data_IF_429841671136
#
_entry.id   IF_429841671136
#
_cell.length_a   1.000
_cell.length_b   1.000
_cell.length_c   1.000
_cell.angle_alpha   90.00
_cell.angle_beta   90.00
_cell.angle_gamma   90.00
#
_symmetry.space_group_name_H-M   'P 1'
#
loop_
_entity.id
_entity.type
_entity.pdbx_description
1 polymer ?
#
# COMPACT_ATOMS: atom_id res chain seq x y z
N UNK A 1 -34.98 2.07 -81.01
CA UNK A 1 -35.07 2.80 -79.23
C UNK A 1 -34.92 1.73 -78.09
N UNK A 2 -33.08 1.90 -77.78
CA UNK A 2 -32.48 0.43 -77.42
C UNK A 2 -31.99 1.38 -76.11
N UNK A 3 -31.69 2.85 -76.19
CA UNK A 3 -30.88 3.57 -75.25
C UNK A 3 -31.44 3.92 -73.70
N UNK A 4 -33.15 3.69 -73.54
CA UNK A 4 -33.43 4.51 -72.14
C UNK A 4 -33.72 3.76 -71.09
N UNK A 5 -33.71 2.00 -71.22
CA UNK A 5 -33.27 1.40 -70.51
C UNK A 5 -32.49 0.71 -69.79
N UNK A 6 -31.07 1.42 -70.57
CA UNK A 6 -30.08 1.25 -69.99
C UNK A 6 -28.93 2.48 -68.55
N UNK A 7 -29.38 3.62 -68.88
CA UNK A 7 -29.78 4.82 -67.89
C UNK A 7 -30.36 4.56 -66.85
N UNK A 8 -31.64 3.65 -66.59
CA UNK A 8 -32.20 3.88 -65.62
C UNK A 8 -31.55 3.09 -65.00
N UNK A 9 -31.08 1.96 -65.06
CA UNK A 9 -30.70 1.29 -64.75
C UNK A 9 -29.33 1.39 -63.46
N UNK A 10 -28.52 1.96 -64.65
CA UNK A 10 -27.13 2.26 -63.91
C UNK A 10 -27.34 3.83 -62.94
N UNK A 11 -28.05 4.31 -62.87
CA UNK A 11 -28.99 5.73 -61.90
C UNK A 11 -29.33 4.90 -60.77
N UNK A 12 -30.18 3.47 -60.46
CA UNK A 12 -30.67 2.86 -59.39
C UNK A 12 -29.82 2.34 -58.78
N UNK A 13 -28.83 1.43 -59.39
CA UNK A 13 -27.65 0.77 -59.04
C UNK A 13 -26.54 2.15 -58.18
N UNK A 14 -26.28 2.76 -58.46
CA UNK A 14 -26.00 4.33 -58.00
C UNK A 14 -26.29 4.79 -56.86
N UNK A 15 -27.44 4.81 -57.15
CA UNK A 15 -28.52 5.42 -55.92
C UNK A 15 -28.44 4.28 -54.54
N UNK A 16 -28.82 3.13 -54.58
CA UNK A 16 -28.48 2.42 -53.90
C UNK A 16 -27.26 1.93 -52.99
N UNK A 17 -26.13 2.35 -53.82
CA UNK A 17 -24.81 1.81 -53.30
C UNK A 17 -24.35 3.52 -52.15
N UNK A 18 -25.00 4.79 -52.80
CA UNK A 18 -24.82 6.08 -52.13
C UNK A 18 -25.42 5.90 -50.98
N UNK A 19 -26.74 5.16 -50.72
CA UNK A 19 -27.92 4.90 -49.73
C UNK A 19 -27.36 4.06 -48.87
N UNK A 20 -26.20 3.22 -49.04
CA UNK A 20 -25.83 2.08 -48.29
C UNK A 20 -24.55 2.57 -47.66
N UNK A 21 -23.97 3.55 -48.93
CA UNK A 21 -22.36 4.88 -47.90
C UNK A 21 -23.33 5.55 -46.89
N UNK A 22 -23.64 6.03 -47.03
CA UNK A 22 -24.77 6.67 -46.44
C UNK A 22 -25.13 5.98 -44.93
N UNK A 23 -25.80 4.89 -44.90
CA UNK A 23 -26.15 3.83 -43.51
C UNK A 23 -24.91 3.87 -43.11
N UNK A 24 -23.98 3.31 -43.75
CA UNK A 24 -22.45 2.73 -43.25
C UNK A 24 -21.92 3.66 -42.31
N UNK A 25 -21.98 4.72 -43.04
CA UNK A 25 -21.33 6.33 -42.87
C UNK A 25 -22.24 6.85 -41.12
N UNK A 26 -23.30 6.96 -41.21
CA UNK A 26 -24.06 7.21 -40.34
C UNK A 26 -24.12 5.74 -38.83
N UNK A 27 -24.00 4.89 -39.55
CA UNK A 27 -23.77 3.57 -38.46
C UNK A 27 -21.84 4.09 -37.80
N UNK A 28 -20.79 4.47 -38.22
CA UNK A 28 -19.82 4.16 -37.62
C UNK A 28 -19.71 5.78 -37.10
N UNK A 29 -20.44 6.71 -37.74
CA UNK A 29 -20.93 7.72 -36.83
C UNK A 29 -20.85 7.57 -35.24
N UNK A 30 -22.38 6.91 -34.90
CA UNK A 30 -22.87 6.29 -34.00
C UNK A 30 -21.80 5.27 -33.14
N UNK A 31 -21.01 4.55 -33.73
CA UNK A 31 -19.78 3.71 -33.05
C UNK A 31 -18.64 4.53 -32.44
N UNK A 32 -18.00 5.20 -33.02
CA UNK A 32 -17.25 6.30 -32.81
C UNK A 32 -17.51 7.11 -31.91
N UNK A 33 -19.05 7.94 -31.51
CA UNK A 33 -19.37 8.52 -30.31
C UNK A 33 -19.80 7.64 -29.16
N UNK A 34 -20.01 6.44 -29.50
CA UNK A 34 -19.92 5.54 -28.29
C UNK A 34 -18.69 4.66 -27.36
N UNK A 35 -17.33 4.14 -28.68
CA UNK A 35 -16.50 4.54 -28.17
C UNK A 35 -15.69 5.75 -27.33
N UNK A 36 -15.92 7.20 -27.91
CA UNK A 36 -15.69 8.61 -27.30
C UNK A 36 -15.60 8.58 -26.19
N UNK A 37 -17.37 8.22 -25.45
CA UNK A 37 -17.83 8.10 -24.41
C UNK A 37 -17.36 7.14 -23.73
N UNK A 38 -17.13 6.01 -23.74
CA UNK A 38 -16.54 4.80 -22.87
C UNK A 38 -15.29 4.99 -23.12
N UNK A 39 -14.37 5.90 -23.56
CA UNK A 39 -13.24 5.91 -23.10
C UNK A 39 -12.80 6.99 -22.20
N UNK A 40 -14.32 8.25 -22.45
CA UNK A 40 -14.16 9.13 -21.41
C UNK A 40 -14.36 8.81 -19.87
N UNK A 41 -15.42 7.54 -19.66
CA UNK A 41 -15.73 7.11 -18.73
C UNK A 41 -14.61 6.07 -18.26
N UNK A 42 -14.12 5.57 -18.49
CA UNK A 42 -13.09 4.82 -18.20
C UNK A 42 -11.40 5.84 -17.80
N UNK A 43 -10.86 7.42 -18.84
CA UNK A 43 -10.22 7.96 -18.33
C UNK A 43 -11.04 8.25 -16.80
N UNK A 44 -12.19 8.58 -16.79
CA UNK A 44 -12.87 9.43 -15.87
C UNK A 44 -12.66 8.50 -14.17
N UNK A 45 -12.70 6.98 -14.77
CA UNK A 45 -12.69 5.81 -13.73
C UNK A 45 -11.08 6.05 -13.37
N UNK A 46 -10.12 5.91 -13.55
CA UNK A 46 -8.98 6.03 -13.88
C UNK A 46 -8.48 7.03 -13.13
N UNK A 47 -8.43 8.08 -13.72
CA UNK A 47 -8.39 9.43 -12.48
C UNK A 47 -9.02 9.13 -11.00
N UNK A 48 -10.17 8.67 -11.11
CA UNK A 48 -10.82 8.92 -9.73
C UNK A 48 -9.96 7.53 -9.10
N UNK A 49 -9.42 6.81 -9.51
CA UNK A 49 -8.73 5.63 -8.76
C UNK A 49 -7.60 5.98 -8.17
N UNK A 50 -6.67 6.61 -9.43
CA UNK A 50 -5.42 7.90 -9.01
C UNK A 50 -5.49 8.86 -7.98
N UNK A 51 -6.51 9.60 -7.63
CA UNK A 51 -6.70 10.02 -6.59
C UNK A 51 -7.25 10.03 -5.67
N UNK A 52 -7.29 8.81 -5.45
CA UNK A 52 -7.43 7.68 -4.76
C UNK A 52 -6.59 7.21 -3.13
N UNK A 53 -5.06 7.87 -4.32
CA UNK A 53 -3.84 7.32 -3.93
C UNK A 53 -3.56 8.54 -3.57
N UNK A 54 -3.59 8.16 -2.07
CA UNK A 54 -2.29 9.46 -1.22
C UNK A 54 -0.52 9.46 -2.01
N UNK A 55 -0.61 10.32 -2.37
CA UNK A 55 0.71 10.59 -3.14
C UNK A 55 1.88 10.21 -2.37
N UNK A 56 1.45 10.75 -0.99
CA UNK A 56 2.51 10.77 0.30
C UNK A 56 2.93 9.20 0.31
N UNK A 57 2.22 8.33 0.20
CA UNK A 57 2.37 6.48 0.51
C UNK A 57 3.36 6.19 -0.35
N UNK A 58 4.69 6.48 -0.04
CA UNK A 58 5.83 5.51 -0.67
C UNK A 58 5.50 3.98 -1.03
N UNK A 59 5.33 3.75 0.57
CA UNK A 59 5.50 2.19 0.52
C UNK A 59 4.04 1.83 -0.17
N UNK A 60 3.05 2.17 -0.42
CA UNK A 60 1.69 1.85 -1.26
C UNK A 60 2.45 2.01 -2.57
N UNK A 61 2.99 2.92 -3.10
CA UNK A 61 3.78 2.78 -4.40
C UNK A 61 4.64 1.97 -5.27
N UNK A 62 5.87 1.43 -3.81
CA UNK A 62 6.48 0.46 -3.67
C UNK A 62 5.86 -1.07 -3.83
N UNK A 63 4.95 -1.13 -3.68
CA UNK A 63 3.97 -2.81 -3.42
C UNK A 63 3.43 -2.52 -4.71
N UNK A 64 2.69 -1.62 -5.08
CA UNK A 64 2.12 -1.52 -6.60
C UNK A 64 3.09 -1.84 -7.82
N UNK A 65 4.30 -0.89 -7.41
CA UNK A 65 5.35 -1.79 -8.55
C UNK A 65 5.55 -3.03 -8.51
N UNK A 66 5.89 -3.56 -7.24
CA UNK A 66 5.82 -4.29 -7.20
C UNK A 66 4.73 -6.07 -7.95
N UNK A 67 3.71 -5.49 -7.64
CA UNK A 67 2.30 -6.66 -8.28
C UNK A 67 2.38 -6.05 -9.44
N UNK A 68 2.27 -4.47 -10.22
CA UNK A 68 2.38 -4.54 -11.51
C UNK A 68 3.90 -5.46 -12.28
N UNK A 69 5.06 -5.57 -11.83
CA UNK A 69 6.18 -6.68 -12.29
C UNK A 69 5.58 -8.06 -12.10
N UNK A 70 5.23 -8.30 -11.09
CA UNK A 70 4.28 -9.97 -10.93
C UNK A 70 3.56 -10.11 -12.43
N UNK A 71 2.77 -9.23 -12.74
CA UNK A 71 1.51 -9.20 -13.47
C UNK A 71 2.03 -9.10 -14.90
N UNK A 72 2.95 -8.39 -14.87
CA UNK A 72 4.16 -8.23 -16.27
C UNK A 72 5.01 -9.46 -16.73
N UNK A 73 4.89 -10.25 -15.42
CA UNK A 73 6.13 -11.98 -16.00
C UNK A 73 5.20 -12.83 -15.61
N UNK A 74 4.17 -12.69 -16.49
CA UNK A 74 3.21 -13.90 -16.93
C UNK A 74 2.33 -14.81 -14.98
N UNK A 75 2.83 -14.07 -14.30
CA UNK A 75 2.12 -14.62 -13.10
C UNK A 75 0.92 -14.63 -13.25
N UNK A 76 0.14 -15.52 -13.11
CA UNK A 76 -1.45 -15.55 -12.91
C UNK A 76 -1.84 -14.84 -11.99
N UNK A 77 -3.09 -13.76 -12.33
CA UNK A 77 -3.62 -12.37 -10.94
C UNK A 77 -4.20 -13.50 -9.91
N UNK A 78 -4.78 -14.72 -10.40
CA UNK A 78 -5.26 -15.27 -9.53
C UNK A 78 -4.62 -15.68 -8.40
N UNK A 79 -3.44 -16.23 -8.77
CA UNK A 79 -2.15 -16.72 -7.62
C UNK A 79 -1.64 -15.39 -6.99
N UNK A 80 -1.52 -14.14 -7.39
CA UNK A 80 -1.04 -12.85 -6.79
C UNK A 80 -2.27 -12.89 -5.74
N UNK A 81 -3.32 -12.65 -6.21
CA UNK A 81 -4.65 -12.80 -5.24
C UNK A 81 -4.78 -13.76 -4.18
N UNK A 82 -4.14 -15.02 -4.21
CA UNK A 82 -4.29 -16.22 -3.36
C UNK A 82 -3.33 -15.70 -2.60
N UNK A 83 -2.07 -15.31 -2.96
CA UNK A 83 -1.18 -15.17 -1.84
C UNK A 83 -1.52 -13.58 -1.15
N UNK A 84 -2.04 -12.65 -1.83
CA UNK A 84 -2.17 -11.16 -0.61
C UNK A 84 -3.12 -12.02 0.34
N UNK A 85 -4.55 -13.05 -0.59
CA UNK A 85 -5.23 -13.28 0.80
C UNK A 85 -5.03 -14.30 2.18
N UNK A 86 -3.35 -14.85 1.47
CA UNK A 86 -3.10 -15.63 2.68
C UNK A 86 -1.82 -14.83 3.78
N UNK A 87 -1.38 -13.42 2.80
CA UNK A 87 -0.79 -12.83 3.70
C UNK A 87 -1.98 -11.94 5.18
N UNK A 88 -3.16 -11.67 5.11
CA UNK A 88 -4.10 -11.53 5.60
C UNK A 88 -4.50 -12.43 6.65
N UNK A 89 -3.98 -13.88 6.58
CA UNK A 89 -4.88 -14.98 7.52
C UNK A 89 -3.61 -14.47 8.90
N UNK A 90 -4.45 -14.89 9.79
CA UNK A 90 -3.29 -14.88 10.88
C UNK A 90 -2.30 -15.74 11.10
N UNK A 91 -0.98 -15.17 10.75
CA UNK A 91 0.34 -15.97 10.73
C UNK A 91 0.44 -16.60 12.18
N UNK A 92 0.89 -18.11 12.23
CA UNK A 92 1.45 -18.86 13.99
C UNK A 92 2.35 -17.96 13.99
N UNK A 93 2.14 -16.89 14.82
CA UNK A 93 2.56 -16.31 16.04
C UNK A 93 3.31 -16.76 16.92
N UNK A 94 4.68 -16.74 17.39
CA UNK A 94 5.15 -17.18 18.52
C UNK A 94 5.56 -15.73 19.54
N UNK A 95 5.07 -15.31 20.55
CA UNK A 95 5.73 -14.76 21.19
C UNK A 95 7.23 -14.51 21.57
N UNK A 96 8.23 -14.30 21.65
CA UNK A 96 9.37 -14.38 22.13
C UNK A 96 9.99 -13.22 23.23
N UNK A 97 9.71 -12.34 23.16
CA UNK A 97 9.51 -11.47 24.59
C UNK A 97 8.55 -10.34 24.65
N UNK A 98 8.03 -10.43 25.19
CA UNK A 98 7.29 -9.35 25.75
C UNK A 98 7.94 -7.91 27.13
N UNK A 99 8.15 -6.83 27.01
CA UNK A 99 8.63 -6.34 28.22
C UNK A 99 8.23 -5.07 27.88
N UNK A 100 8.56 -4.16 29.20
CA UNK A 100 7.86 -2.36 29.02
C UNK A 100 9.46 -2.36 29.09
N UNK A 101 9.50 -0.95 28.13
CA UNK A 101 10.90 -0.47 28.15
C UNK A 101 10.86 1.36 27.88
N UNK A 102 12.30 1.41 28.76
CA UNK A 102 11.91 2.63 29.21
C UNK A 102 12.36 3.87 27.27
N UNK A 103 11.54 4.94 27.44
CA UNK A 103 11.34 5.78 26.14
C UNK A 103 12.71 6.85 26.53
N UNK A 104 13.68 7.06 25.41
CA UNK A 104 14.33 7.62 25.64
C UNK A 104 13.91 9.50 24.97
N UNK A 105 13.84 10.42 25.80
CA UNK A 105 13.46 11.63 25.16
C UNK A 105 14.60 12.65 25.15
N UNK A 106 14.74 13.54 23.99
CA UNK A 106 15.84 14.77 24.50
C UNK A 106 16.15 15.51 25.49
N UNK A 107 15.44 15.48 26.38
CA UNK A 107 15.66 15.60 28.02
C UNK A 107 16.00 14.35 28.93
N UNK A 108 15.94 13.46 28.56
CA UNK A 108 16.38 11.93 29.24
C UNK A 108 17.03 10.82 28.60
N UNK A 109 18.24 10.43 28.84
CA UNK A 109 18.80 9.52 28.20
C UNK A 109 18.29 8.49 28.27
N UNK A 110 17.57 7.90 29.28
CA UNK A 110 17.56 6.53 29.86
C UNK A 110 18.32 5.88 30.31
N UNK A 111 17.84 5.00 30.95
CA UNK A 111 18.66 3.98 31.94
C UNK A 111 18.65 2.76 31.52
N UNK A 112 19.53 1.54 31.91
CA UNK A 112 19.67 0.32 31.25
C UNK A 112 18.66 -0.33 30.76
N UNK A 113 17.28 0.01 31.03
CA UNK A 113 15.92 -0.58 30.42
C UNK A 113 16.10 0.05 29.02
N UNK A 114 16.64 1.00 28.25
CA UNK A 114 15.93 1.75 27.01
C UNK A 114 15.78 0.39 26.23
N UNK A 115 16.67 -0.47 26.21
CA UNK A 115 17.09 -1.26 25.07
C UNK A 115 16.42 -2.50 25.39
N UNK A 116 15.70 -3.23 24.24
CA UNK A 116 15.16 -5.09 24.15
C UNK A 116 16.23 -5.63 23.62
N UNK A 117 17.38 -6.45 24.12
CA UNK A 117 17.94 -7.10 23.89
C UNK A 117 17.11 -8.77 23.39
N UNK A 118 17.50 -9.28 22.10
CA UNK A 118 16.66 -10.36 22.19
C UNK A 118 18.11 -11.80 21.16
N UNK A 119 18.57 -12.28 22.35
CA UNK A 119 19.53 -13.50 21.93
C UNK A 119 20.70 -12.54 20.85
N UNK A 120 21.36 -11.39 21.47
CA UNK A 120 22.61 -10.92 20.72
C UNK A 120 22.32 -10.52 19.17
N UNK A 121 21.20 -11.14 18.45
CA UNK A 121 20.64 -11.04 17.20
C UNK A 121 19.72 -9.74 16.80
N UNK A 122 19.07 -9.16 17.98
CA UNK A 122 17.73 -8.53 17.75
C UNK A 122 18.04 -7.61 18.78
N UNK A 123 18.62 -6.08 18.09
CA UNK A 123 18.31 -4.79 19.43
C UNK A 123 16.92 -4.09 18.99
N UNK A 124 16.32 -3.73 19.89
CA UNK A 124 14.85 -2.51 19.82
C UNK A 124 15.01 -1.40 20.81
N UNK A 125 15.15 0.00 20.37
CA UNK A 125 15.72 0.57 21.22
C UNK A 125 14.04 2.10 20.39
N UNK A 126 13.54 2.52 21.39
CA UNK A 126 12.79 3.34 21.30
C UNK A 126 13.07 5.18 21.75
N UNK A 127 12.81 5.73 21.03
CA UNK A 127 13.07 7.35 20.96
C UNK A 127 11.60 7.73 20.87
N UNK A 128 11.37 8.90 22.07
CA UNK A 128 10.10 9.84 21.48
C UNK A 128 10.30 11.02 22.12
N UNK A 129 9.13 11.84 22.28
CA UNK A 129 9.39 13.61 22.56
C UNK A 129 9.06 13.89 23.76
N UNK A 130 9.02 14.17 24.89
CA UNK A 130 9.26 14.73 26.10
C UNK A 130 7.90 15.48 25.93
N UNK A 131 6.92 15.09 27.46
CA UNK A 131 5.56 15.29 27.66
C UNK A 131 5.44 17.27 28.21
N UNK A 132 4.54 18.05 27.82
CA UNK A 132 4.91 19.06 27.75
C UNK A 132 3.71 19.58 29.02
N UNK A 133 3.94 19.80 31.01
CA UNK A 133 3.52 20.33 31.52
C UNK A 133 3.06 21.28 31.38
N UNK A 134 1.81 21.89 31.82
CA UNK A 134 1.34 23.09 31.56
C UNK A 134 2.37 24.49 32.57
N UNK A 135 3.00 23.92 33.36
CA UNK A 135 4.64 24.62 33.80
C UNK A 135 5.46 24.58 33.95
N UNK A 136 5.76 22.84 33.30
CA UNK A 136 7.50 22.50 33.29
C UNK A 136 7.73 21.54 32.01
N UNK A 137 8.43 21.77 31.50
CA UNK A 137 9.19 20.63 30.50
C UNK A 137 9.28 19.14 31.27
N UNK A 138 8.37 18.09 30.95
CA UNK A 138 8.13 17.06 31.62
C UNK A 138 9.29 16.10 31.12
N UNK A 139 10.41 15.31 31.85
CA UNK A 139 11.59 14.64 30.95
C UNK A 139 11.08 13.38 30.39
N UNK A 140 9.72 12.92 30.88
CA UNK A 140 9.21 11.56 30.28
C UNK A 140 8.51 11.73 29.04
N UNK A 141 8.41 10.66 28.45
CA UNK A 141 8.47 10.78 26.97
C UNK A 141 6.57 10.29 27.17
N UNK A 142 6.05 11.47 26.46
CA UNK A 142 4.34 11.42 26.15
C UNK A 142 3.93 10.65 25.38
N UNK A 143 3.17 9.38 25.54
CA UNK A 143 2.16 8.71 24.90
C UNK A 143 1.52 8.94 23.88
N UNK A 144 0.92 10.22 23.98
CA UNK A 144 0.23 10.85 23.04
C UNK A 144 0.86 11.65 21.87
N UNK A 145 2.47 11.62 21.94
CA UNK A 145 3.18 11.83 21.20
C UNK A 145 3.91 10.52 19.93
N UNK A 146 4.37 10.66 18.97
CA UNK A 146 5.04 9.58 18.10
C UNK A 146 6.10 9.83 18.75
N UNK A 147 6.30 8.38 18.62
CA UNK A 147 7.58 7.16 18.95
C UNK A 147 8.33 6.63 17.74
N UNK A 148 9.90 6.79 17.79
CA UNK A 148 10.55 6.85 16.63
C UNK A 148 11.40 5.01 17.36
N UNK A 149 11.04 4.10 16.80
CA UNK A 149 11.14 2.70 16.76
C UNK A 149 12.75 2.36 15.79
N UNK A 150 13.92 2.27 16.48
CA UNK A 150 15.04 1.48 15.82
C UNK A 150 15.05 -0.39 16.33
N UNK A 151 15.32 -0.88 15.31
CA UNK A 151 15.50 -2.37 15.52
C UNK A 151 16.51 -2.98 14.49
N UNK A 152 17.42 -2.86 15.40
CA UNK A 152 18.84 -3.24 14.57
C UNK A 152 18.72 -5.09 14.73
N UNK A 153 19.42 -5.54 13.46
CA UNK A 153 19.36 -6.92 13.76
C UNK A 153 20.74 -7.52 12.84
N UNK A 154 20.15 -8.45 12.47
CA UNK A 154 21.75 -9.43 11.64
C UNK A 154 21.58 -9.12 9.84
N UNK A 155 20.39 -8.76 9.60
CA UNK A 155 20.62 -8.01 8.09
C UNK A 155 20.42 -6.48 8.06
N UNK A 156 20.59 -5.79 9.31
CA UNK A 156 20.86 -4.67 8.78
C UNK A 156 20.01 -3.74 9.86
N UNK A 157 19.38 -3.04 9.91
CA UNK A 157 18.41 -2.13 10.83
C UNK A 157 17.42 -1.57 9.70
N UNK A 158 16.57 -1.30 10.88
CA UNK A 158 14.74 -0.76 10.30
C UNK A 158 14.31 -0.06 11.30
N UNK A 159 14.02 1.61 10.67
CA UNK A 159 12.97 2.29 11.49
C UNK A 159 11.83 2.59 11.26
N UNK A 160 10.91 2.65 12.21
CA UNK A 160 9.27 3.09 12.05
C UNK A 160 9.31 4.48 13.01
N UNK A 161 8.20 5.10 12.41
CA UNK A 161 7.52 6.18 13.20
C UNK A 161 6.52 6.16 13.34
N UNK A 162 5.58 6.85 14.31
CA UNK A 162 4.12 6.96 14.22
C UNK A 162 3.73 6.86 15.88
N UNK A 163 2.32 6.85 15.89
CA UNK A 163 1.66 7.03 17.24
C UNK A 163 1.36 5.62 17.76
N UNK A 164 1.25 5.21 19.04
CA UNK A 164 0.99 4.21 19.51
C UNK A 164 -0.41 3.85 19.71
N UNK A 165 -0.84 2.81 18.77
CA UNK A 165 -0.30 1.53 18.96
C UNK A 165 0.79 1.16 17.55
N UNK A 166 2.01 1.19 17.92
CA UNK A 166 2.89 0.80 16.31
C UNK A 166 3.47 -0.56 16.20
N UNK A 167 3.23 -0.89 14.84
CA UNK A 167 4.15 -2.08 14.56
C UNK A 167 4.99 -1.82 13.37
N UNK A 168 5.56 -2.74 13.93
CA UNK A 168 7.11 -3.07 12.58
C UNK A 168 7.07 -4.53 11.63
N UNK A 169 7.65 -4.65 10.91
CA UNK A 169 8.09 -6.12 10.44
C UNK A 169 8.99 -6.27 10.05
N UNK A 170 10.04 -7.42 9.93
CA UNK A 170 11.25 -7.40 9.95
C UNK A 170 11.32 -9.13 9.28
N UNK A 171 11.53 -8.88 7.98
CA UNK A 171 11.51 -9.92 7.04
C UNK A 171 12.47 -10.85 6.67
N UNK A 172 12.62 -12.15 6.90
CA UNK A 172 13.58 -12.57 7.38
C UNK A 172 13.21 -13.89 5.94
N UNK A 173 14.01 -14.59 5.55
CA UNK A 173 14.02 -15.57 4.22
C UNK A 173 12.51 -16.41 4.04
N UNK A 174 11.97 -17.01 5.90
CA UNK A 174 11.11 -18.05 5.99
C UNK A 174 10.25 -17.62 6.81
N UNK A 175 10.76 -16.49 7.73
CA UNK A 175 9.77 -15.90 8.78
C UNK A 175 10.03 -14.55 8.93
N UNK A 176 9.04 -13.83 9.77
CA UNK A 176 9.35 -12.49 10.07
C UNK A 176 9.23 -11.84 11.72
N UNK A 177 9.77 -11.29 11.94
CA UNK A 177 10.05 -10.36 13.34
C UNK A 177 8.64 -9.26 13.09
N UNK A 178 7.70 -9.51 14.04
CA UNK A 178 6.63 -8.73 13.96
C UNK A 178 7.49 -8.06 15.67
N UNK A 179 7.22 -6.89 15.81
CA UNK A 179 7.58 -5.92 17.02
C UNK A 179 6.45 -4.97 17.11
N UNK A 180 5.66 -5.00 17.85
CA UNK A 180 4.58 -4.17 18.44
C UNK A 180 4.90 -3.51 19.31
N UNK A 181 4.61 -2.18 19.76
CA UNK A 181 5.01 -1.14 20.54
C UNK A 181 2.81 -0.96 21.36
N UNK A 182 2.84 -0.94 22.24
CA UNK A 182 1.67 -0.51 22.43
C UNK A 182 2.01 0.66 24.06
N UNK A 183 0.88 1.19 24.25
CA UNK A 183 1.13 2.33 25.65
C UNK A 183 0.85 1.20 27.03
N UNK A 184 1.47 1.82 27.98
CA UNK A 184 1.84 0.72 29.13
C UNK A 184 1.41 2.10 30.48
N UNK A 185 0.93 1.82 31.18
CA UNK A 185 0.62 2.68 32.62
C UNK A 185 1.93 3.14 33.29
N UNK A 186 3.28 2.68 33.26
CA UNK A 186 4.17 3.49 33.78
C UNK A 186 4.32 4.29 33.07
N UNK A 187 4.88 5.90 33.28
CA UNK A 187 5.46 6.89 33.00
C UNK A 187 6.58 6.80 32.07
N UNK A 188 7.09 7.07 30.70
CA UNK A 188 7.87 6.99 30.31
C UNK A 188 7.96 6.02 29.62
N UNK A 189 7.12 5.16 29.88
CA UNK A 189 7.39 3.53 29.15
C UNK A 189 6.89 3.02 28.09
N UNK A 190 6.91 2.03 27.67
CA UNK A 190 6.07 1.46 26.05
C UNK A 190 6.57 0.35 26.26
N UNK A 191 4.80 -0.80 26.35
CA UNK A 191 5.56 -2.19 25.99
C UNK A 191 5.68 -2.39 24.53
N UNK A 192 6.60 -3.08 24.72
CA UNK A 192 7.40 -3.95 23.55
C UNK A 192 6.78 -5.35 23.28
N UNK A 193 6.22 -5.99 22.60
CA UNK A 193 6.23 -7.27 22.27
C UNK A 193 7.05 -7.68 20.83
N UNK A 194 7.59 -8.87 21.26
CA UNK A 194 8.39 -9.13 19.94
C UNK A 194 8.04 -10.45 19.84
N UNK A 195 7.46 -10.81 18.58
CA UNK A 195 7.09 -12.25 17.80
C UNK A 195 7.51 -12.87 16.61
N UNK A 196 7.74 -13.89 16.57
CA UNK A 196 8.51 -14.80 15.56
C UNK A 196 6.97 -15.53 15.14
N UNK A 197 7.22 -14.99 13.48
CA UNK A 197 5.88 -15.45 12.77
C UNK A 197 6.34 -16.11 11.69
N UNK A 198 5.73 -17.29 11.28
CA UNK A 198 6.17 -18.00 10.19
C UNK A 198 5.14 -17.71 8.99
N UNK A 199 6.18 -17.77 7.72
CA UNK A 199 5.37 -17.22 6.32
C UNK A 199 4.45 -18.73 5.81
N UNK A 200 3.62 -18.69 6.08
CA UNK A 200 2.76 -19.91 5.55
C UNK A 200 2.57 -19.94 3.86
#
# INVERSE_FOLDING_TARGET
MIGQNQQWSVFSSSNERIQDITQKNDQLEHMLAAMTEQLKDERSRRIAAEALVDEEDQELLSIRKIVARYLASDVPPEQIRQTLNQLGKPSKCRTLENRDIEVVTPSFAGGESNRLFLSDTLSVFVEGEAGMDAQRENPWFDSAQPVIVRASFLGGEKNATGLLPLSMVLSLEDWFIRIRLTSTDLKGYVNVTVSKCLIN
#
